data_IF_069217462551
#
_entry.id   IF_069217462551
#
_cell.length_a   1.000
_cell.length_b   1.000
_cell.length_c   1.000
_cell.angle_alpha   90.00
_cell.angle_beta   90.00
_cell.angle_gamma   90.00
#
_symmetry.space_group_name_H-M   'P 1'
#
loop_
_entity.id
_entity.type
_entity.pdbx_description
1 polymer ?
#
# COMPACT_ATOMS: atom_id res chain seq x y z
N UNK A 1 28.28 -16.63 13.66
CA UNK A 1 27.26 -16.76 12.61
C UNK A 1 26.68 -15.58 12.60
N UNK A 2 27.11 -14.33 11.85
CA UNK A 2 26.76 -13.39 11.83
C UNK A 2 24.92 -13.13 10.99
N UNK A 3 24.34 -12.87 12.32
CA UNK A 3 22.65 -12.65 12.19
C UNK A 3 22.57 -11.57 11.49
N UNK A 4 21.33 -11.37 10.35
CA UNK A 4 21.18 -10.95 8.99
C UNK A 4 19.66 -11.02 8.98
N UNK A 5 18.81 -9.92 7.99
CA UNK A 5 17.58 -10.16 7.80
C UNK A 5 17.36 -11.07 7.03
N UNK A 6 16.47 -11.68 6.80
CA UNK A 6 15.86 -13.03 5.88
C UNK A 6 15.92 -12.51 4.42
N UNK A 7 16.18 -13.05 3.38
CA UNK A 7 16.55 -12.59 2.11
C UNK A 7 14.69 -12.78 1.62
N UNK A 8 15.04 -10.93 1.42
CA UNK A 8 13.66 -10.70 0.69
C UNK A 8 12.74 -9.62 1.75
N UNK A 9 13.34 -9.65 2.99
CA UNK A 9 12.77 -8.53 4.17
C UNK A 9 13.72 -7.29 3.89
N UNK A 10 13.34 -6.55 4.40
CA UNK A 10 14.53 -5.19 4.84
C UNK A 10 13.47 -4.36 6.15
N UNK A 11 14.81 -4.05 6.51
CA UNK A 11 14.75 -3.01 7.71
C UNK A 11 14.17 -1.73 7.30
N UNK A 12 13.54 -1.16 7.74
CA UNK A 12 12.71 -0.12 7.00
C UNK A 12 13.78 1.41 8.47
N UNK A 13 14.56 1.73 7.65
CA UNK A 13 15.25 2.87 8.31
C UNK A 13 14.54 4.24 8.70
N UNK A 14 15.10 4.85 9.70
CA UNK A 14 14.08 6.30 9.70
C UNK A 14 14.12 7.28 8.52
N UNK A 15 15.24 7.63 7.42
CA UNK A 15 14.88 8.18 6.57
C UNK A 15 13.93 7.32 5.35
N UNK A 16 13.91 6.22 5.46
CA UNK A 16 12.58 5.31 4.58
C UNK A 16 11.16 5.66 5.12
N UNK A 17 11.57 6.07 7.02
CA UNK A 17 10.14 5.64 7.76
C UNK A 17 9.41 6.50 6.96
N UNK A 18 10.55 7.89 7.19
CA UNK A 18 9.50 8.99 7.07
C UNK A 18 9.47 9.24 5.37
N UNK A 19 9.77 8.68 5.00
CA UNK A 19 8.80 8.35 3.52
C UNK A 19 7.31 7.98 3.62
N UNK A 20 7.72 6.83 4.02
CA UNK A 20 6.39 5.91 3.93
C UNK A 20 5.64 6.41 5.09
N UNK A 21 5.63 7.45 6.32
CA UNK A 21 5.02 7.94 6.87
C UNK A 21 3.99 9.09 6.19
N UNK A 22 5.16 10.04 4.96
CA UNK A 22 4.37 10.58 4.41
C UNK A 22 3.42 9.90 3.39
N UNK A 23 3.16 9.06 3.02
CA UNK A 23 2.23 8.05 1.97
C UNK A 23 0.93 7.73 2.76
N UNK A 24 1.38 7.50 4.53
CA UNK A 24 0.31 6.67 4.90
C UNK A 24 -0.39 7.55 5.33
N UNK A 25 0.38 8.72 5.70
CA UNK A 25 -0.71 10.47 6.39
C UNK A 25 -1.86 10.65 5.10
N UNK A 26 -1.38 10.86 3.95
CA UNK A 26 -1.88 10.88 3.01
C UNK A 26 -3.05 10.06 2.23
N UNK A 27 -2.50 9.12 2.06
CA UNK A 27 -3.66 7.92 2.08
C UNK A 27 -4.96 8.02 3.50
N UNK A 28 -4.35 7.94 4.35
CA UNK A 28 -5.41 8.10 5.25
C UNK A 28 -6.61 9.37 5.27
N UNK A 29 -5.62 10.04 5.30
CA UNK A 29 -6.40 11.82 4.89
C UNK A 29 -7.86 11.32 3.58
N UNK A 30 -6.80 10.58 2.57
CA UNK A 30 -7.78 10.52 1.20
C UNK A 30 -9.26 10.27 2.20
N UNK A 31 -8.77 8.31 2.08
CA UNK A 31 -9.73 7.20 2.94
C UNK A 31 -10.65 8.29 4.28
N UNK A 32 -10.53 8.82 4.81
CA UNK A 32 -11.33 9.98 5.57
C UNK A 32 -12.09 10.58 4.68
N UNK A 33 -11.88 11.17 3.97
CA UNK A 33 -12.51 12.01 2.98
C UNK A 33 -13.42 11.56 2.30
N UNK A 34 -13.33 10.02 1.54
CA UNK A 34 -14.43 9.39 0.96
C UNK A 34 -15.58 8.71 1.96
N UNK A 35 -14.64 8.50 3.49
CA UNK A 35 -15.75 7.69 4.34
C UNK A 35 -15.44 6.67 4.56
N UNK A 36 -14.04 6.14 4.53
CA UNK A 36 -13.95 4.74 4.67
C UNK A 36 -13.31 4.82 6.26
N UNK A 37 -13.28 4.07 7.27
CA UNK A 37 -13.14 3.32 8.74
C UNK A 37 -11.21 2.55 8.49
N UNK A 38 -10.70 2.83 9.24
CA UNK A 38 -9.19 1.80 9.45
C UNK A 38 -9.69 0.83 10.04
N UNK A 39 -9.15 -0.31 9.50
CA UNK A 39 -8.84 -1.78 10.18
C UNK A 39 -7.68 -2.13 9.57
N UNK A 40 -7.46 -3.47 11.09
CA UNK A 40 -6.36 -4.27 11.23
C UNK A 40 -6.81 -5.17 11.05
N UNK A 41 -5.96 -6.07 10.72
CA UNK A 41 -6.51 -7.62 10.93
C UNK A 41 -5.13 -8.56 11.42
N UNK A 42 -5.00 -9.46 11.96
CA UNK A 42 -4.32 -10.57 12.32
C UNK A 42 -3.35 -10.77 11.24
N UNK A 43 -1.47 -10.73 11.30
CA UNK A 43 -0.66 -11.24 10.85
C UNK A 43 -0.51 -12.69 10.23
N UNK A 44 -1.74 -13.46 10.67
CA UNK A 44 -1.49 -14.74 10.53
C UNK A 44 -3.28 -14.72 10.45
N UNK A 45 -3.73 -15.83 9.61
CA UNK A 45 -4.91 -16.46 9.62
C UNK A 45 -4.85 -18.11 9.28
N UNK A 46 -6.19 -18.64 9.79
CA UNK A 46 -5.96 -20.04 9.06
C UNK A 46 -5.75 -20.32 7.99
N UNK A 47 -5.66 -21.21 7.72
CA UNK A 47 -4.82 -21.40 6.04
C UNK A 47 -5.85 -21.71 5.86
N UNK A 48 -6.98 -22.36 5.73
CA UNK A 48 -8.45 -22.54 5.32
C UNK A 48 -9.07 -21.40 4.93
N UNK A 49 -8.25 -19.80 5.12
CA UNK A 49 -9.25 -18.81 4.99
C UNK A 49 -8.36 -18.29 3.38
N UNK A 50 -7.12 -18.27 3.20
CA UNK A 50 -6.81 -18.75 2.08
C UNK A 50 -6.89 -19.59 0.88
N UNK A 51 -6.82 -20.60 1.44
CA UNK A 51 -7.50 -21.58 0.47
C UNK A 51 -8.62 -21.59 -0.09
N UNK A 52 -9.24 -20.92 0.62
CA UNK A 52 -11.07 -20.73 0.28
C UNK A 52 -11.50 -19.43 -0.67
N UNK A 53 -10.47 -18.66 0.46
CA UNK A 53 -10.79 -16.90 -0.10
C UNK A 53 -9.67 -16.76 -1.57
N UNK A 54 -8.76 -16.73 -1.32
CA UNK A 54 -8.27 -16.26 -2.75
C UNK A 54 -8.25 -17.64 -4.22
N UNK A 55 -8.91 -18.73 -3.91
CA UNK A 55 -9.18 -19.88 -4.62
C UNK A 55 -7.78 -20.52 -4.82
N UNK A 56 -7.61 -22.22 -5.09
CA UNK A 56 -7.57 -23.34 -4.82
C UNK A 56 -5.84 -23.49 -6.66
N UNK A 57 -6.93 -22.66 -7.07
CA UNK A 57 -6.29 -22.48 -8.97
C UNK A 57 -4.94 -21.14 -8.19
N UNK A 58 -4.70 -20.42 -7.94
CA UNK A 58 -4.18 -19.54 -7.50
C UNK A 58 -2.66 -20.06 -7.38
N UNK A 59 -1.50 -19.37 -7.88
CA UNK A 59 -0.08 -19.36 -7.36
C UNK A 59 0.04 -18.96 -6.33
N UNK A 60 -0.83 -17.84 -5.57
CA UNK A 60 -0.56 -17.55 -4.39
C UNK A 60 -0.92 -18.55 -3.37
N UNK A 61 -2.25 -19.05 -3.59
CA UNK A 61 -2.28 -20.47 -2.90
C UNK A 61 -1.19 -21.64 -3.02
N UNK A 62 -0.89 -22.00 -3.95
CA UNK A 62 -0.44 -23.22 -4.74
C UNK A 62 1.23 -23.19 -3.73
N UNK A 63 1.94 -21.94 -4.08
CA UNK A 63 2.98 -21.92 -4.37
C UNK A 63 3.74 -21.04 -3.24
N UNK A 64 3.05 -19.98 -3.11
CA UNK A 64 3.71 -18.71 -2.11
C UNK A 64 3.43 -18.39 -0.81
N UNK A 65 2.24 -19.06 -0.26
CA UNK A 65 2.15 -19.34 1.07
C UNK A 65 3.19 -19.41 2.39
N UNK A 66 3.41 -18.67 3.20
CA UNK A 66 4.10 -18.80 4.00
C UNK A 66 3.07 -19.83 5.06
N UNK A 67 3.24 -21.26 5.52
CA UNK A 67 2.49 -21.44 5.96
C UNK A 67 3.28 -23.11 6.95
N UNK A 68 2.91 -22.37 8.80
CA UNK A 68 3.25 -23.15 9.39
C UNK A 68 2.29 -23.68 10.46
N UNK A 69 2.88 -24.87 11.15
CA UNK A 69 1.95 -25.86 12.39
C UNK A 69 2.16 -24.59 13.75
N UNK A 70 1.22 -24.46 14.45
CA UNK A 70 1.35 -23.52 15.79
C UNK A 70 1.63 -24.82 16.89
N UNK A 71 1.56 -24.28 17.70
CA UNK A 71 2.03 -25.19 19.05
C UNK A 71 0.95 -25.95 19.96
N UNK A 72 0.06 -25.87 18.75
CA UNK A 72 -1.46 -27.09 19.06
C UNK A 72 -1.45 -27.54 17.74
N UNK A 73 -0.75 -27.86 16.59
CA UNK A 73 -0.52 -28.62 15.50
C UNK A 73 -1.65 -27.99 14.70
N UNK A 74 -2.26 -26.35 14.78
CA UNK A 74 -3.13 -25.66 13.87
C UNK A 74 -2.34 -25.31 12.65
N UNK A 75 -2.98 -25.18 11.30
CA UNK A 75 -2.13 -24.58 10.26
C UNK A 75 -3.12 -23.28 10.19
N UNK A 76 -1.26 -22.45 10.20
CA UNK A 76 -1.47 -20.66 10.13
C UNK A 76 -0.68 -20.71 9.06
N UNK A 77 -1.30 -19.67 8.47
CA UNK A 77 -0.25 -18.50 7.28
C UNK A 77 -0.27 -17.56 7.73
N UNK A 78 0.85 -16.67 7.25
CA UNK A 78 0.87 -15.54 7.26
C UNK A 78 0.32 -15.10 6.14
N UNK A 79 -0.27 -13.98 6.34
CA UNK A 79 -1.33 -13.24 5.41
C UNK A 79 -0.46 -12.69 3.86
N UNK A 80 -0.82 -13.17 3.22
CA UNK A 80 -0.62 -13.19 1.54
C UNK A 80 -1.05 -11.99 0.85
N UNK A 81 -2.65 -11.60 1.37
CA UNK A 81 -3.46 -10.27 1.04
C UNK A 81 -3.80 -9.75 2.21
N UNK A 82 -4.83 -8.80 1.99
CA UNK A 82 -5.35 -8.04 2.63
C UNK A 82 -7.08 -8.58 2.38
N UNK A 83 -7.75 -8.46 1.55
CA UNK A 83 -9.10 -8.82 1.58
C UNK A 83 -9.90 -9.89 2.11
N UNK A 84 -9.37 -11.56 2.12
CA UNK A 84 -9.98 -11.85 2.62
C UNK A 84 -9.68 -11.87 4.53
N UNK A 85 -8.83 -11.76 4.97
CA UNK A 85 -8.78 -10.96 6.21
C UNK A 85 -9.74 -10.34 6.79
N UNK A 86 -9.97 -9.03 5.70
CA UNK A 86 -10.95 -7.64 5.86
C UNK A 86 -12.31 -8.76 5.68
N UNK A 87 -12.66 -9.20 4.94
CA UNK A 87 -13.85 -9.94 4.39
C UNK A 87 -14.33 -10.81 5.64
N UNK A 88 -13.23 -11.87 6.62
CA UNK A 88 -13.44 -12.30 7.69
C UNK A 88 -13.65 -11.40 8.51
N UNK A 89 -12.83 -10.43 8.70
CA UNK A 89 -13.32 -9.96 10.56
C UNK A 89 -14.41 -8.90 9.89
N UNK A 90 -15.30 -8.61 8.40
CA UNK A 90 -16.56 -8.43 8.62
C UNK A 90 -17.50 -9.38 8.32
N UNK A 91 -17.56 -10.54 8.47
CA UNK A 91 -18.46 -11.78 9.44
C UNK A 91 -18.31 -12.05 10.32
N UNK A 92 -16.92 -12.25 10.74
CA UNK A 92 -17.04 -12.43 12.51
C UNK A 92 -17.62 -11.65 13.48
N UNK A 93 -17.43 -9.76 13.11
CA UNK A 93 -17.85 -9.01 13.60
C UNK A 93 -19.11 -8.61 13.25
N UNK A 94 -20.07 -9.20 12.19
CA UNK A 94 -21.59 -9.15 12.25
C UNK A 94 -21.65 -7.71 10.93
N UNK A 95 -20.31 -7.48 10.29
CA UNK A 95 -20.60 -5.91 9.78
C UNK A 95 -21.77 -5.18 9.35
N UNK A 96 -22.29 -6.52 8.15
CA UNK A 96 -23.74 -6.78 7.58
C UNK A 96 -24.24 -6.24 8.19
N UNK A 97 -24.94 -5.91 9.76
CA UNK A 97 -26.07 -5.20 10.16
C UNK A 97 -25.42 -3.55 10.46
N UNK A 98 -24.24 -3.22 10.30
CA UNK A 98 -24.16 -1.86 10.05
C UNK A 98 -25.16 -1.14 9.33
N UNK A 99 -24.63 0.59 9.10
CA UNK A 99 -24.94 1.30 7.83
C UNK A 99 -24.71 0.67 6.82
N UNK A 100 -25.04 0.13 5.70
CA UNK A 100 -24.38 -0.22 4.22
C UNK A 100 -24.15 1.48 3.49
N UNK A 101 -23.40 0.95 2.54
CA UNK A 101 -22.21 0.60 2.53
C UNK A 101 -21.09 0.44 3.44
N UNK A 102 -20.68 -0.76 4.09
CA UNK A 102 -19.30 -0.69 4.70
C UNK A 102 -18.10 -0.29 4.44
N UNK A 103 -17.26 0.86 4.18
CA UNK A 103 -16.22 1.32 3.88
C UNK A 103 -15.33 0.91 4.35
N UNK A 104 -14.28 0.09 4.34
CA UNK A 104 -12.76 -0.24 5.47
C UNK A 104 -11.36 0.42 4.19
N UNK A 105 -10.47 0.73 5.57
CA UNK A 105 -9.30 0.57 4.82
C UNK A 105 -8.09 0.16 5.30
N UNK A 106 -6.92 -0.38 4.97
CA UNK A 106 -5.92 -0.53 5.29
C UNK A 106 -4.60 -0.20 5.25
N UNK A 107 -3.42 -0.09 5.86
CA UNK A 107 -2.28 -0.35 5.63
C UNK A 107 -1.30 -1.48 6.17
N UNK A 108 -1.03 -2.50 6.00
CA UNK A 108 -0.48 -3.59 6.42
C UNK A 108 0.57 -4.50 5.43
N UNK A 109 1.41 -4.81 6.21
CA UNK A 109 3.03 -5.65 5.79
C UNK A 109 1.95 -7.05 5.50
N UNK A 110 2.22 -8.03 4.02
CA UNK A 110 1.75 -9.02 3.29
C UNK A 110 2.88 -10.17 2.98
N UNK A 111 2.78 -11.30 3.25
CA UNK A 111 3.86 -11.96 2.45
C UNK A 111 3.69 -13.33 2.04
N UNK A 112 4.60 -12.89 0.33
CA UNK A 112 4.66 -14.14 -0.16
C UNK A 112 5.79 -14.44 -0.94
N UNK A 113 5.83 -15.68 -0.87
CA UNK A 113 7.15 -17.02 -1.49
C UNK A 113 7.37 -17.27 -2.85
N UNK A 114 7.44 -15.42 -3.34
CA UNK A 114 7.54 -15.29 -4.86
C UNK A 114 9.42 -15.05 -4.95
N UNK A 115 9.64 -14.78 -6.56
CA UNK A 115 11.59 -14.76 -6.58
C UNK A 115 11.25 -13.21 -6.66
N UNK A 116 12.26 -12.65 -6.49
CA UNK A 116 12.25 -11.48 -5.53
C UNK A 116 12.71 -10.51 -6.98
N UNK A 117 12.07 -9.70 -7.23
CA UNK A 117 12.81 -8.38 -8.33
C UNK A 117 12.50 -7.33 -7.69
N UNK A 118 12.69 -6.11 -8.19
CA UNK A 118 12.73 -4.84 -8.00
C UNK A 118 11.33 -4.26 -7.58
N UNK A 119 10.85 -3.92 -6.50
CA UNK A 119 9.97 -4.12 -6.07
C UNK A 119 8.90 -5.23 -5.62
N UNK A 120 9.41 -6.46 -5.69
CA UNK A 120 9.11 -7.55 -5.56
C UNK A 120 9.44 -8.12 -4.10
N UNK A 121 8.97 -7.83 -3.26
CA UNK A 121 9.91 -8.61 -1.73
C UNK A 121 8.92 -10.04 -1.19
N UNK A 122 9.49 -10.41 0.09
CA UNK A 122 8.76 -11.55 0.79
C UNK A 122 7.83 -10.90 1.72
N UNK A 123 8.19 -9.94 2.20
CA UNK A 123 7.28 -9.12 3.47
C UNK A 123 6.97 -7.74 2.52
N UNK A 124 6.16 -7.36 1.99
CA UNK A 124 6.15 -6.09 1.49
C UNK A 124 4.85 -5.49 1.82
N UNK A 125 4.48 -4.03 1.87
CA UNK A 125 3.84 -3.17 2.45
C UNK A 125 2.36 -2.97 1.59
N UNK A 126 1.08 -3.13 1.87
CA UNK A 126 -0.15 -3.07 1.16
C UNK A 126 -1.09 -1.35 1.59
N UNK A 127 -1.24 -1.03 0.98
CA UNK A 127 -2.81 -0.02 1.51
C UNK A 127 -3.47 -0.85 0.19
N UNK A 128 -4.82 -0.28 1.34
CA UNK A 128 -5.99 -1.14 -0.06
C UNK A 128 -7.62 -0.80 0.95
N UNK A 129 -8.41 -0.59 0.12
CA UNK A 129 -9.72 -0.30 0.44
C UNK A 129 -10.91 -1.47 -0.08
N UNK A 130 -11.56 -1.61 0.85
CA UNK A 130 -12.70 -2.53 0.50
C UNK A 130 -14.14 -2.11 1.17
N UNK A 131 -15.14 -1.90 0.14
CA UNK A 131 -16.50 -1.64 0.51
C UNK A 131 -17.63 -3.08 0.05
N UNK A 132 -18.12 -3.39 1.49
CA UNK A 132 -18.81 -4.13 1.27
C UNK A 132 -20.51 -3.64 1.34
N UNK A 133 -21.17 -4.31 0.37
CA UNK A 133 -22.64 -3.96 0.52
C UNK A 133 -23.19 -3.26 -0.40
N UNK A 134 -22.36 -2.57 -1.11
CA UNK A 134 -22.80 -1.66 -2.67
C UNK A 134 -22.54 -2.72 -3.79
N UNK A 135 -23.57 -3.23 -4.41
CA UNK A 135 -23.64 -3.58 -5.84
C UNK A 135 -23.87 -2.95 -6.78
N UNK A 136 -23.89 -1.71 -6.92
CA UNK A 136 -24.05 -1.09 -7.97
C UNK A 136 -22.48 -0.76 -8.45
N UNK A 137 -22.76 -0.35 -9.60
CA UNK A 137 -20.86 0.24 -10.44
C UNK A 137 -20.70 1.38 -10.02
N UNK A 138 -21.37 2.37 -9.48
CA UNK A 138 -20.63 3.80 -8.84
C UNK A 138 -19.86 3.39 -7.59
N UNK A 139 -19.96 2.14 -7.06
CA UNK A 139 -19.02 1.75 -6.22
C UNK A 139 -17.82 1.30 -6.57
N UNK A 140 -17.63 0.71 -7.77
CA UNK A 140 -16.32 0.45 -8.27
C UNK A 140 -15.73 1.67 -9.00
N UNK A 141 -16.34 2.48 -8.93
CA UNK A 141 -16.01 3.72 -9.88
C UNK A 141 -15.24 4.76 -8.83
N UNK A 142 -16.11 4.82 -7.44
CA UNK A 142 -15.91 5.58 -6.59
C UNK A 142 -14.36 5.09 -5.76
N UNK A 143 -14.54 3.45 -5.57
CA UNK A 143 -12.66 3.04 -5.63
C UNK A 143 -11.33 3.68 -6.40
N UNK A 144 -11.97 3.23 -7.71
CA UNK A 144 -11.20 4.17 -8.47
C UNK A 144 -10.99 5.49 -8.52
N UNK A 145 -11.82 5.93 -8.27
CA UNK A 145 -11.75 7.81 -8.31
C UNK A 145 -10.70 8.09 -6.86
N UNK A 146 -10.83 6.56 -5.73
CA UNK A 146 -10.10 7.34 -4.67
C UNK A 146 -8.77 7.51 -4.95
N UNK A 147 -8.18 6.20 -5.66
CA UNK A 147 -6.89 6.26 -6.14
C UNK A 147 -6.52 7.39 -7.37
N UNK A 148 -7.71 7.62 -8.05
CA UNK A 148 -7.29 8.32 -9.11
C UNK A 148 -6.94 10.00 -8.03
N UNK A 149 -7.75 10.29 -7.03
CA UNK A 149 -7.54 11.46 -6.07
C UNK A 149 -6.04 11.57 -4.88
N UNK A 150 -5.73 10.12 -5.03
CA UNK A 150 -4.63 10.10 -4.35
C UNK A 150 -3.37 10.29 -5.17
N UNK A 151 -3.28 9.71 -6.09
CA UNK A 151 -2.33 9.80 -6.92
C UNK A 151 -2.07 11.51 -7.57
N UNK A 152 -3.24 12.09 -7.71
CA UNK A 152 -3.21 13.25 -8.11
C UNK A 152 -2.66 14.24 -6.81
N UNK A 153 -3.21 13.83 -5.88
CA UNK A 153 -2.48 14.20 -4.17
C UNK A 153 -0.90 14.35 -4.13
N UNK A 154 -0.85 13.38 -4.38
CA UNK A 154 1.02 12.84 -4.45
C UNK A 154 1.32 13.52 -5.90
N UNK A 155 0.99 13.98 -6.73
CA UNK A 155 1.75 14.55 -7.85
C UNK A 155 1.97 13.77 -9.45
N UNK A 156 1.58 12.41 -9.13
CA UNK A 156 1.90 11.46 -9.70
C UNK A 156 0.67 11.55 -11.41
N UNK A 157 1.45 11.59 -12.49
CA UNK A 157 0.96 12.09 -13.80
C UNK A 157 1.11 10.98 -14.74
N UNK A 158 2.21 10.09 -14.64
CA UNK A 158 2.90 9.35 -15.40
C UNK A 158 1.67 7.53 -15.32
N UNK A 159 0.77 7.23 -14.66
CA UNK A 159 -0.23 6.45 -14.26
C UNK A 159 -1.20 6.65 -15.21
N UNK A 160 -1.26 5.16 -15.74
CA UNK A 160 -2.70 4.74 -16.86
C UNK A 160 -3.32 3.86 -16.29
N UNK A 161 -4.52 4.01 -15.89
CA UNK A 161 -6.07 3.56 -15.48
C UNK A 161 -6.22 2.37 -17.03
N UNK A 162 -6.41 1.13 -16.80
CA UNK A 162 -6.79 0.12 -17.50
C UNK A 162 -7.90 -0.85 -16.81
N UNK A 163 -9.07 -1.05 -17.25
CA UNK A 163 -10.20 -1.61 -17.03
C UNK A 163 -10.60 -2.50 -17.98
N UNK A 164 -11.40 -3.51 -17.06
CA UNK A 164 -11.64 -4.72 -17.68
C UNK A 164 -13.19 -5.29 -17.20
N UNK A 165 -13.86 -6.28 -17.88
CA UNK A 165 -14.98 -6.81 -17.04
C UNK A 165 -14.71 -8.67 -17.55
N UNK A 166 -14.45 -9.61 -16.07
CA UNK A 166 -14.76 -10.71 -16.19
C UNK A 166 -15.61 -11.26 -15.59
N UNK A 167 -16.77 -10.81 -15.82
CA UNK A 167 -18.36 -11.21 -16.02
C UNK A 167 -18.80 -11.99 -14.32
N UNK A 168 -20.18 -12.62 -14.47
CA UNK A 168 -20.31 -13.61 -13.55
C UNK A 168 -20.07 -14.93 -13.34
N UNK A 169 -19.94 -16.08 -12.55
CA UNK A 169 -19.79 -17.39 -13.38
C UNK A 169 -20.04 -17.78 -14.03
N UNK A 170 -21.63 -17.42 -14.69
CA UNK A 170 -22.37 -17.92 -15.76
C UNK A 170 -21.57 -17.07 -17.05
N UNK A 171 -21.05 -16.35 -16.86
CA UNK A 171 -20.18 -15.24 -18.31
C UNK A 171 -18.97 -16.49 -18.31
N UNK A 172 -17.94 -16.76 -17.32
CA UNK A 172 -16.79 -17.40 -17.28
C UNK A 172 -17.15 -18.92 -17.60
N UNK A 173 -18.22 -19.49 -17.46
CA UNK A 173 -18.13 -21.07 -17.97
C UNK A 173 -17.89 -21.21 -19.72
N UNK A 174 -19.05 -20.11 -20.00
CA UNK A 174 -19.02 -19.46 -21.77
C UNK A 174 -17.94 -19.29 -22.41
N UNK A 175 -17.54 -18.48 -21.42
CA UNK A 175 -15.75 -18.00 -22.05
C UNK A 175 -14.71 -19.04 -21.50
N UNK A 176 -14.82 -19.71 -20.96
CA UNK A 176 -13.98 -20.99 -20.59
C UNK A 176 -14.05 -22.21 -21.68
N UNK A 177 -15.40 -22.31 -22.14
CA UNK A 177 -15.44 -23.18 -23.35
C UNK A 177 -14.76 -22.59 -24.26
N UNK A 178 -14.97 -21.16 -24.30
CA UNK A 178 -14.40 -20.65 -25.65
C UNK A 178 -13.11 -20.97 -25.96
N UNK A 179 -12.31 -20.54 -24.70
CA UNK A 179 -11.06 -20.63 -24.61
C UNK A 179 -10.32 -22.06 -25.16
N UNK A 180 -10.93 -23.24 -23.86
CA UNK A 180 -10.76 -24.38 -24.46
C UNK A 180 -10.67 -24.80 -25.83
N UNK A 181 -11.74 -24.53 -26.53
CA UNK A 181 -11.74 -24.61 -28.52
C UNK A 181 -11.04 -24.25 -28.67
N UNK A 182 -10.35 -22.71 -28.85
CA UNK A 182 -9.41 -21.96 -29.05
C UNK A 182 -7.77 -22.66 -28.96
N UNK A 183 -7.73 -23.05 -27.57
CA UNK A 183 -6.05 -23.73 -26.97
C UNK A 183 -6.05 -25.00 -27.37
N UNK A 184 -7.00 -25.30 -27.88
CA UNK A 184 -6.87 -27.21 -27.74
C UNK A 184 -6.35 -27.69 -29.01
N UNK A 185 -5.90 -26.95 -30.36
CA UNK A 185 -5.29 -27.40 -31.26
C UNK A 185 -3.76 -26.91 -30.74
N UNK A 186 -3.39 -26.11 -30.09
CA UNK A 186 -2.02 -25.98 -29.55
C UNK A 186 -1.85 -26.20 -28.36
N UNK A 187 -2.35 -26.91 -27.88
CA UNK A 187 -2.15 -27.63 -26.41
C UNK A 187 -1.13 -28.48 -26.37
N UNK A 188 -0.30 -29.08 -27.36
CA UNK A 188 0.94 -30.16 -27.42
C UNK A 188 1.61 -29.42 -27.26
N UNK A 189 1.86 -28.17 -28.04
CA UNK A 189 3.22 -27.09 -28.11
C UNK A 189 3.40 -26.22 -27.31
N UNK A 190 2.20 -25.90 -25.96
CA UNK A 190 2.13 -25.16 -24.89
C UNK A 190 3.05 -25.41 -23.49
N UNK A 191 3.83 -25.28 -23.01
CA UNK A 191 4.41 -25.29 -21.74
C UNK A 191 3.72 -26.37 -20.99
N UNK A 192 4.22 -26.77 -20.00
CA UNK A 192 3.44 -28.00 -18.77
C UNK A 192 2.43 -27.15 -18.39
N UNK A 193 2.79 -25.62 -17.64
CA UNK A 193 1.90 -25.22 -16.70
C UNK A 193 0.53 -24.30 -17.45
N UNK A 194 1.04 -24.15 -18.94
CA UNK A 194 -0.63 -24.13 -19.86
C UNK A 194 -1.13 -25.22 -19.79
N UNK A 195 -0.46 -26.45 -19.99
CA UNK A 195 -1.27 -28.13 -20.51
C UNK A 195 -1.93 -27.84 -18.90
N UNK A 196 -1.66 -27.66 -17.62
CA UNK A 196 -2.18 -28.20 -16.33
C UNK A 196 -3.26 -26.85 -16.28
N UNK A 197 -3.20 -25.57 -16.53
CA UNK A 197 -4.04 -24.48 -16.61
C UNK A 197 -5.05 -24.63 -17.59
N UNK A 198 -5.14 -25.73 -18.73
CA UNK A 198 -6.21 -26.13 -20.09
C UNK A 198 -6.99 -26.56 -18.83
N UNK A 199 -6.93 -27.29 -17.87
CA UNK A 199 -8.04 -27.86 -17.46
C UNK A 199 -8.65 -27.32 -16.24
N UNK A 200 -7.57 -26.59 -15.58
CA UNK A 200 -8.20 -26.43 -14.37
C UNK A 200 -9.02 -24.84 -14.34
N UNK A 201 -8.23 -23.73 -14.85
CA UNK A 201 -8.69 -22.60 -15.15
C UNK A 201 -8.16 -22.14 -16.47
N UNK A 202 -8.31 -21.80 -17.71
CA UNK A 202 -7.70 -21.61 -19.07
C UNK A 202 -7.47 -19.96 -19.09
N UNK A 203 -8.57 -19.26 -18.49
CA UNK A 203 -8.09 -17.82 -17.75
C UNK A 203 -6.76 -17.32 -17.76
N UNK A 204 -5.93 -18.52 -17.14
CA UNK A 204 -4.81 -18.44 -16.59
C UNK A 204 -3.38 -18.56 -17.97
N UNK A 205 -4.16 -18.93 -18.85
CA UNK A 205 -3.31 -19.36 -20.63
C UNK A 205 -2.90 -17.85 -20.49
N UNK A 206 -4.06 -16.80 -20.57
CA UNK A 206 -3.87 -15.47 -21.24
C UNK A 206 -2.69 -14.76 -20.74
N UNK A 207 -2.54 -14.82 -19.25
CA UNK A 207 -1.06 -14.30 -18.77
C UNK A 207 0.25 -15.24 -18.92
N UNK A 208 0.38 -16.36 -19.75
CA UNK A 208 1.30 -17.02 -19.69
C UNK A 208 2.53 -16.33 -20.34
N UNK A 209 3.93 -16.35 -19.67
CA UNK A 209 5.32 -15.71 -19.63
C UNK A 209 5.99 -16.07 -21.17
N UNK A 210 5.92 -17.55 -20.85
CA UNK A 210 6.48 -18.04 -22.19
C UNK A 210 5.93 -18.00 -23.55
N UNK A 211 7.19 -17.58 -24.57
CA UNK A 211 6.80 -16.89 -25.99
C UNK A 211 6.16 -17.49 -26.33
N UNK A 212 5.76 -18.90 -26.66
CA UNK A 212 4.69 -19.55 -27.60
C UNK A 212 3.79 -19.20 -27.13
N UNK A 213 3.29 -19.45 -26.03
CA UNK A 213 2.12 -19.47 -25.53
C UNK A 213 1.29 -18.04 -25.28
N UNK A 214 2.71 -17.12 -25.46
CA UNK A 214 1.84 -15.55 -24.92
C UNK A 214 1.83 -15.40 -26.45
N UNK A 215 2.54 -15.89 -27.38
CA UNK A 215 2.23 -15.11 -28.43
C UNK A 215 0.72 -15.53 -29.36
N UNK A 216 0.05 -16.48 -28.81
CA UNK A 216 -1.19 -17.11 -28.60
C UNK A 216 -2.24 -16.16 -27.91
N UNK A 217 -1.69 -15.65 -26.96
CA UNK A 217 -2.95 -14.98 -26.20
C UNK A 217 -3.65 -13.68 -26.83
N UNK A 218 -2.82 -13.20 -28.29
CA UNK A 218 -3.36 -12.03 -28.85
C UNK A 218 -4.40 -12.56 -29.91
N UNK A 219 -4.54 -13.61 -30.26
CA UNK A 219 -5.70 -14.31 -30.76
C UNK A 219 -6.57 -15.42 -30.36
N UNK A 220 -6.73 -15.40 -28.97
CA UNK A 220 -7.98 -15.66 -27.92
C UNK A 220 -8.91 -14.99 -28.18
N UNK A 221 -10.28 -15.50 -27.70
CA UNK A 221 -11.30 -15.09 -27.25
C UNK A 221 -11.33 -13.89 -26.39
N UNK A 222 -12.10 -12.74 -26.30
CA UNK A 222 -12.30 -12.10 -26.19
C UNK A 222 -13.31 -12.01 -24.55
N UNK A 223 -12.86 -11.79 -23.68
CA UNK A 223 -13.58 -12.14 -22.36
C UNK A 223 -15.31 -11.12 -22.72
N UNK A 224 -14.62 -10.17 -22.88
CA UNK A 224 -16.08 -8.81 -23.21
C UNK A 224 -16.97 -9.42 -24.32
N UNK A 225 -17.02 -10.65 -25.28
CA UNK A 225 -17.64 -11.11 -26.14
C UNK A 225 -18.76 -11.59 -25.06
N UNK A 226 -18.13 -12.44 -23.95
CA UNK A 226 -19.03 -13.65 -23.35
C UNK A 226 -19.77 -12.81 -22.01
N UNK A 227 -20.06 -11.76 -21.99
CA UNK A 227 -20.65 -10.91 -21.35
C UNK A 227 -22.36 -11.33 -21.23
N UNK A 228 -22.97 -12.06 -20.18
CA UNK A 228 -24.49 -11.63 -20.30
C UNK A 228 -24.73 -10.26 -19.87
N UNK A 229 -26.38 -9.81 -20.58
CA UNK A 229 -27.05 -8.78 -20.21
C UNK A 229 -26.57 -7.90 -19.28
N UNK A 230 -26.53 -8.02 -17.64
CA UNK A 230 -26.33 -7.88 -16.42
C UNK A 230 -24.65 -7.07 -16.48
N UNK A 231 -23.99 -8.16 -16.61
CA UNK A 231 -22.57 -7.84 -16.78
C UNK A 231 -21.99 -6.78 -17.92
N UNK A 232 -22.89 -6.83 -18.64
CA UNK A 232 -22.25 -5.70 -20.14
C UNK A 232 -23.21 -4.28 -19.36
N UNK A 233 -24.18 -4.25 -18.77
CA UNK A 233 -24.61 -2.99 -18.40
C UNK A 233 -23.90 -2.41 -17.29
N UNK A 234 -23.57 -3.62 -16.32
CA UNK A 234 -22.31 -2.92 -14.82
C UNK A 234 -21.60 -2.60 -15.73
N UNK A 235 -20.82 -2.82 -16.52
CA UNK A 235 -19.91 -2.36 -17.14
C UNK A 235 -19.85 -1.09 -18.00
N UNK A 236 -21.14 -1.06 -18.86
CA UNK A 236 -21.04 -0.16 -19.40
C UNK A 236 -21.06 1.10 -18.77
N UNK A 237 -22.11 1.59 -17.18
CA UNK A 237 -22.04 1.84 -15.87
C UNK A 237 -20.55 2.75 -15.22
N UNK A 238 -20.20 1.37 -14.98
CA UNK A 238 -18.61 2.05 -14.69
C UNK A 238 -18.12 2.52 -15.89
N UNK A 239 -17.89 2.67 -16.83
CA UNK A 239 -17.34 3.58 -17.75
C UNK A 239 -17.97 5.02 -17.79
N UNK A 240 -19.36 4.87 -17.84
CA UNK A 240 -19.96 5.97 -17.78
C UNK A 240 -19.93 6.83 -16.57
N UNK A 241 -19.58 5.65 -15.39
CA UNK A 241 -19.77 6.74 -13.70
C UNK A 241 -17.76 7.13 -14.17
N UNK A 242 -17.35 6.84 -15.01
CA UNK A 242 -15.57 7.10 -14.46
C UNK A 242 -15.67 8.28 -15.54
N UNK A 243 -15.95 8.54 -16.73
CA UNK A 243 -15.93 9.59 -17.48
C UNK A 243 -16.59 10.77 -17.14
N UNK A 244 -17.75 10.67 -16.33
CA UNK A 244 -18.40 11.07 -15.80
C UNK A 244 -17.36 12.45 -14.23
N UNK A 245 -16.63 11.28 -14.00
CA UNK A 245 -15.55 12.06 -13.26
C UNK A 245 -14.27 12.28 -13.53
N UNK A 246 -14.62 12.24 -15.01
CA UNK A 246 -13.20 12.91 -15.70
C UNK A 246 -12.07 11.82 -15.66
N UNK A 247 -12.46 10.60 -15.21
CA UNK A 247 -11.11 10.23 -15.14
C UNK A 247 -11.40 9.07 -16.66
N UNK A 248 -9.54 9.20 -17.00
CA UNK A 248 -9.34 8.87 -17.98
C UNK A 248 -8.80 7.23 -17.94
N UNK A 249 -9.55 6.22 -19.37
CA UNK A 249 -9.16 4.78 -18.80
C UNK A 249 -9.03 4.14 -20.01
N UNK A 250 -8.66 3.02 -20.44
CA UNK A 250 -8.40 2.25 -21.32
C UNK A 250 -8.83 0.73 -20.95
N UNK A 251 -10.17 0.26 -22.00
CA UNK A 251 -10.56 -0.80 -22.10
C UNK A 251 -9.66 -2.09 -22.41
N UNK A 252 -9.01 -2.73 -21.49
CA UNK A 252 -7.86 -3.60 -21.51
C UNK A 252 -8.58 -4.97 -21.44
N UNK A 253 -8.84 -5.85 -22.29
CA UNK A 253 -9.79 -7.21 -22.26
C UNK A 253 -8.51 -8.34 -22.02
N UNK A 254 -7.41 -7.71 -22.04
CA UNK A 254 -6.65 -8.67 -21.18
C UNK A 254 -6.08 -9.41 -19.30
N UNK A 255 -7.19 -7.81 -18.76
CA UNK A 255 -6.27 -8.19 -17.20
C UNK A 255 -7.32 -8.91 -17.07
N UNK A 256 -6.75 -10.35 -16.53
CA UNK A 256 -7.06 -11.55 -15.71
C UNK A 256 -5.90 -11.48 -14.43
N UNK A 257 -7.08 -11.77 -13.26
CA UNK A 257 -6.31 -11.18 -11.78
C UNK A 257 -5.65 -12.74 -11.31
N UNK A 258 -4.61 -12.24 -10.83
CA UNK A 258 -3.96 -13.33 -9.86
C UNK A 258 -5.08 -14.22 -8.85
N UNK A 259 -5.93 -13.91 -8.66
CA UNK A 259 -7.21 -14.62 -7.31
C UNK A 259 -8.24 -14.28 -7.83
N UNK A 260 -8.73 -15.78 -7.44
CA UNK A 260 -10.12 -16.96 -8.44
C UNK A 260 -11.02 -15.97 -8.48
N UNK A 261 -11.43 -14.78 -7.10
CA UNK A 261 -12.63 -14.42 -6.03
C UNK A 261 -13.77 -13.36 -7.53
N UNK A 262 -12.28 -12.77 -8.09
CA UNK A 262 -13.36 -11.66 -8.61
C UNK A 262 -13.76 -11.55 -9.86
N UNK A 263 -15.17 -10.50 -9.50
CA UNK A 263 -15.95 -10.87 -10.61
C UNK A 263 -16.86 -9.63 -11.20
N UNK A 264 -17.28 -9.20 -12.49
CA UNK A 264 -17.39 -8.05 -12.95
C UNK A 264 -16.22 -7.27 -13.27
N UNK A 265 -16.45 -5.86 -12.97
CA UNK A 265 -15.29 -5.41 -12.82
C UNK A 265 -13.83 -5.58 -12.38
N UNK A 266 -12.80 -5.06 -13.45
CA UNK A 266 -11.67 -5.31 -12.65
C UNK A 266 -10.61 -4.43 -13.54
N UNK A 267 -9.34 -3.50 -12.46
CA UNK A 267 -8.94 -2.73 -13.46
C UNK A 267 -7.67 -2.96 -12.30
N UNK A 268 -6.00 -1.93 -13.63
CA UNK A 268 -5.14 -1.80 -12.94
C UNK A 268 -4.55 -0.78 -13.25
N UNK A 269 -3.69 0.21 -12.34
CA UNK A 269 -3.22 1.10 -12.68
C UNK A 269 -1.73 0.68 -13.02
N UNK A 270 -1.62 1.23 -14.39
CA UNK A 270 -0.19 0.85 -14.84
C UNK A 270 0.85 2.12 -15.76
N UNK A 271 1.96 1.85 -14.82
CA UNK A 271 3.03 2.67 -14.96
C UNK A 271 4.00 2.06 -16.08
N UNK A 272 4.96 2.95 -16.52
CA UNK A 272 6.10 2.11 -17.71
C UNK A 272 7.43 2.51 -16.73
N UNK A 273 7.25 3.02 -15.71
CA UNK A 273 8.39 3.10 -14.60
C UNK A 273 8.65 2.11 -13.76
N UNK A 274 8.22 1.29 -13.21
CA UNK A 274 7.98 0.41 -12.66
C UNK A 274 8.29 -1.40 -12.84
N UNK A 275 9.51 -1.31 -13.67
CA UNK A 275 9.70 -2.95 -14.39
C UNK A 275 8.56 -3.70 -15.44
N UNK A 276 9.20 -4.73 -15.25
CA UNK A 276 8.42 -5.72 -16.95
C UNK A 276 6.87 -5.85 -16.78
N UNK A 277 6.54 -5.35 -15.70
CA UNK A 277 4.64 -5.64 -15.20
C UNK A 277 4.42 -4.59 -15.37
N UNK A 278 4.73 -3.32 -14.73
CA UNK A 278 4.29 -1.97 -14.88
C UNK A 278 3.02 -1.63 -14.02
N UNK A 279 2.20 -2.72 -13.71
CA UNK A 279 1.04 -2.33 -12.57
C UNK A 279 1.83 -2.13 -11.30
N UNK A 280 1.05 -1.03 -10.74
CA UNK A 280 1.58 -0.18 -9.40
C UNK A 280 0.40 -0.33 -8.31
N UNK A 281 -0.95 -0.82 -8.86
CA UNK A 281 -2.21 -0.95 -8.02
C UNK A 281 -3.28 -2.05 -9.10
N UNK A 282 -3.75 -2.58 -8.43
CA UNK A 282 -4.84 -3.09 -8.28
C UNK A 282 -6.27 -3.64 -7.88
N UNK A 283 -7.11 -4.08 -8.71
CA UNK A 283 -8.49 -4.09 -7.88
C UNK A 283 -9.56 -4.47 -8.74
N UNK A 284 -11.04 -4.94 -8.10
CA UNK A 284 -12.08 -5.11 -8.76
C UNK A 284 -13.19 -5.96 -7.99
N UNK A 285 -14.34 -6.25 -8.29
CA UNK A 285 -15.23 -6.60 -7.35
C UNK A 285 -15.28 -8.15 -7.51
N UNK A 286 -15.78 -8.59 -6.49
CA UNK A 286 -15.99 -10.26 -5.72
C UNK A 286 -17.08 -10.45 -4.82
N UNK A 287 -18.03 -10.15 -5.73
CA UNK A 287 -19.49 -10.55 -5.04
C UNK A 287 -19.44 -11.78 -4.06
N UNK A 288 -18.77 -13.14 -4.63
CA UNK A 288 -19.13 -14.36 -3.99
C UNK A 288 -18.15 -14.31 -2.82
N UNK A 289 -16.70 -13.75 -2.57
CA UNK A 289 -15.84 -14.17 -1.71
C UNK A 289 -16.73 -14.16 -0.34
N UNK A 290 -17.24 -13.48 0.59
CA UNK A 290 -18.16 -13.15 1.85
C UNK A 290 -18.69 -14.48 1.99
N UNK A 291 -19.22 -14.96 0.82
CA UNK A 291 -20.30 -16.26 0.99
C UNK A 291 -19.53 -17.49 0.96
N UNK A 292 -17.69 -17.36 0.31
CA UNK A 292 -17.54 -18.58 0.53
C UNK A 292 -16.30 -18.92 1.86
N UNK A 293 -16.34 -17.50 2.72
CA UNK A 293 -15.41 -17.53 3.65
C UNK A 293 -16.72 -18.49 4.73
N UNK A 294 -18.02 -18.70 4.22
CA UNK A 294 -19.11 -18.62 5.57
C UNK A 294 -20.06 -17.59 5.74
N UNK A 295 -19.65 -16.30 5.23
CA UNK A 295 -20.56 -15.11 4.87
C UNK A 295 -22.26 -15.24 4.58
N UNK A 296 -22.73 -13.88 4.46
CA UNK A 296 -24.06 -14.22 3.68
C UNK A 296 -23.42 -13.40 2.05
N UNK A 297 -24.63 -13.49 1.31
CA UNK A 297 -24.11 -13.53 -0.40
C UNK A 297 -24.10 -11.64 -0.35
N UNK A 298 -22.58 -10.92 -0.30
CA UNK A 298 -22.59 -9.84 -0.20
C UNK A 298 -22.09 -9.06 -1.11
N UNK A 299 -22.22 -8.26 -2.27
CA UNK A 299 -21.57 -7.97 -2.89
C UNK A 299 -20.61 -6.77 -2.42
N UNK A 300 -18.84 -6.95 -2.93
CA UNK A 300 -17.91 -6.53 -2.50
C UNK A 300 -16.80 -5.91 -3.40
N UNK A 301 -16.53 -4.78 -3.69
CA UNK A 301 -15.39 -4.28 -4.41
C UNK A 301 -14.25 -3.40 -3.78
N UNK A 302 -13.18 -3.56 -4.43
CA UNK A 302 -11.67 -3.20 -3.49
C UNK A 302 -10.40 -3.42 -4.36
N UNK A 303 -9.37 -2.53 -3.83
CA UNK A 303 -7.81 -2.62 -4.58
C UNK A 303 -6.75 -2.95 -3.35
N UNK A 304 -5.93 -3.28 -3.65
CA UNK A 304 -4.88 -2.98 -3.07
C UNK A 304 -3.32 -2.65 -3.60
N UNK A 305 -2.88 -1.79 -3.06
CA UNK A 305 -1.44 -1.20 -3.71
C UNK A 305 0.16 -1.26 -3.02
N UNK A 306 0.79 -2.16 -3.95
CA UNK A 306 2.21 -1.93 -3.24
C UNK A 306 2.95 -0.82 -2.37
N UNK A 307 3.28 -0.51 -1.41
CA UNK A 307 3.25 0.96 -1.11
C UNK A 307 4.73 0.68 -1.84
N UNK A 308 5.73 -0.06 -1.90
CA UNK A 308 6.73 -0.08 -2.32
C UNK A 308 7.20 0.52 -3.94
N UNK A 309 6.11 -0.61 -4.71
CA UNK A 309 5.95 -0.23 -6.37
C UNK A 309 5.20 1.11 -6.29
N UNK A 310 4.51 1.61 -5.51
CA UNK A 310 4.64 3.41 -5.41
C UNK A 310 5.62 4.23 -5.11
N UNK A 311 6.81 3.86 -3.89
CA UNK A 311 7.67 4.45 -3.69
C UNK A 311 8.41 4.77 -5.19
N UNK A 312 8.60 3.50 -5.30
CA UNK A 312 9.65 3.35 -7.26
C UNK A 312 9.33 4.23 -7.95
N UNK A 313 7.68 4.23 -8.07
CA UNK A 313 7.40 5.02 -9.05
C UNK A 313 7.75 6.75 -8.95
N UNK A 314 7.33 7.36 -7.80
CA UNK A 314 7.26 8.51 -6.98
C UNK A 314 8.86 9.10 -7.42
N UNK A 315 9.45 8.24 -7.17
CA UNK A 315 11.45 7.74 -7.32
C UNK A 315 11.16 8.50 -9.03
N UNK A 316 10.98 7.61 -9.19
CA UNK A 316 11.36 7.70 -11.08
C UNK A 316 10.96 8.58 -11.95
N UNK A 317 9.64 9.33 -11.11
CA UNK A 317 9.07 10.79 -11.69
C UNK A 317 10.13 11.90 -10.95
N UNK A 318 11.10 11.82 -10.14
CA UNK A 318 11.35 12.75 -9.46
C UNK A 318 10.48 13.13 -8.71
N UNK A 319 9.74 12.57 -7.51
CA UNK A 319 8.68 13.56 -6.63
C UNK A 319 9.51 12.95 -5.88
N UNK A 320 8.95 14.47 -4.39
CA UNK A 320 9.64 14.76 -3.23
C UNK A 320 9.41 13.53 -2.39
N UNK A 321 9.50 12.47 -1.55
CA UNK A 321 8.91 11.67 -0.52
C UNK A 321 9.58 12.13 0.53
N UNK A 322 8.22 12.53 1.63
CA UNK A 322 9.17 13.17 3.04
C UNK A 322 10.30 12.44 3.44
N UNK A 323 11.19 13.72 4.04
CA UNK A 323 12.82 13.57 4.18
C UNK A 323 11.96 13.87 6.20
N UNK A 324 13.44 12.58 6.79
CA UNK A 324 13.27 12.92 8.03
C UNK A 324 12.69 14.71 8.54
N UNK A 325 12.72 14.67 9.44
CA UNK A 325 12.76 16.55 10.13
C UNK A 325 14.08 16.44 11.22
N UNK A 326 15.04 17.40 10.95
CA UNK A 326 15.45 17.15 11.99
C UNK A 326 15.37 18.11 13.09
N UNK A 327 16.00 18.19 14.25
CA UNK A 327 14.99 18.90 15.41
C UNK A 327 15.03 20.20 15.16
N UNK A 328 13.78 20.47 16.13
CA UNK A 328 13.39 22.54 15.70
C UNK A 328 14.48 22.89 16.54
N UNK A 329 15.12 22.38 17.44
CA UNK A 329 16.40 22.60 18.29
C UNK A 329 17.93 21.88 18.92
N UNK A 330 18.39 22.15 18.53
CA UNK A 330 19.86 22.00 19.59
C UNK A 330 20.52 22.46 20.49
N UNK A 331 20.42 22.04 21.47
CA UNK A 331 20.73 22.70 22.90
C UNK A 331 22.32 21.87 22.97
N UNK A 332 23.53 22.89 22.31
CA UNK A 332 24.58 22.97 22.70
C UNK A 332 24.99 23.04 24.39
N UNK A 333 25.69 22.53 24.86
CA UNK A 333 26.19 22.69 26.55
C UNK A 333 27.65 22.44 26.97
N UNK A 334 28.24 23.40 27.61
CA UNK A 334 29.64 22.57 28.43
C UNK A 334 28.80 21.39 29.40
N UNK A 335 30.31 20.41 29.91
CA UNK A 335 30.06 19.76 31.27
C UNK A 335 28.96 20.35 32.34
N UNK A 336 29.59 21.62 32.42
CA UNK A 336 29.28 22.11 33.94
C UNK A 336 27.64 22.74 33.68
N UNK A 337 26.92 22.34 32.36
CA UNK A 337 25.83 22.92 32.09
C UNK A 337 25.10 21.88 31.38
N UNK A 338 25.28 20.49 30.84
CA UNK A 338 24.47 19.97 30.61
C UNK A 338 23.63 19.50 31.40
N UNK A 339 23.67 19.36 32.51
CA UNK A 339 22.49 18.62 33.01
C UNK A 339 20.97 19.89 33.09
N UNK A 340 21.63 21.60 32.83
CA UNK A 340 20.54 22.49 33.09
C UNK A 340 20.18 22.46 31.37
N UNK A 341 21.00 22.03 30.36
CA UNK A 341 20.06 21.76 28.87
C UNK A 341 19.17 20.57 28.63
N UNK A 342 19.74 19.30 29.03
CA UNK A 342 18.75 18.63 29.21
C UNK A 342 17.25 18.50 30.05
N UNK A 343 17.21 19.76 31.05
CA UNK A 343 16.54 20.22 31.82
C UNK A 343 15.31 21.50 30.73
N UNK A 344 16.03 21.68 30.28
CA UNK A 344 15.37 23.03 29.70
C UNK A 344 14.97 22.15 28.04
N UNK A 345 15.54 21.06 27.58
CA UNK A 345 15.32 20.27 26.39
C UNK A 345 14.05 19.28 26.98
N UNK A 346 13.86 18.97 27.97
CA UNK A 346 12.99 18.02 28.52
C UNK A 346 11.53 19.16 28.36
N UNK A 347 11.98 20.22 29.29
CA UNK A 347 10.37 21.53 28.99
C UNK A 347 9.97 21.53 27.34
N UNK A 348 10.97 21.86 26.70
CA UNK A 348 10.60 22.24 25.48
C UNK A 348 9.74 21.02 24.65
N UNK A 349 10.47 19.75 24.75
CA UNK A 349 9.75 18.48 23.95
C UNK A 349 8.50 18.23 24.77
N UNK A 350 8.58 18.68 26.31
CA UNK A 350 6.53 19.03 26.86
C UNK A 350 6.16 19.56 26.13
N UNK A 351 6.65 20.60 25.45
CA UNK A 351 5.80 22.05 24.72
C UNK A 351 5.40 21.40 23.40
N UNK A 352 5.98 20.13 22.32
CA UNK A 352 5.70 19.74 21.19
C UNK A 352 6.91 20.06 20.56
N UNK A 353 7.90 20.42 21.00
CA UNK A 353 9.33 20.49 19.54
C UNK A 353 9.65 19.45 19.96
N UNK A 354 10.21 18.98 18.75
CA UNK A 354 11.88 18.18 18.85
C UNK A 354 13.31 19.11 19.00
N UNK A 355 13.60 18.67 20.05
CA UNK A 355 14.80 18.87 20.40
C UNK A 355 15.88 17.78 21.63
N UNK A 356 16.73 18.23 20.64
CA UNK A 356 18.30 17.22 20.85
C UNK A 356 18.97 18.19 21.83
N UNK A 357 20.05 17.66 22.97
CA UNK A 357 21.13 17.87 23.06
C UNK A 357 22.35 16.83 23.59
N UNK A 358 23.63 17.63 23.80
CA UNK A 358 25.00 16.69 23.69
C UNK A 358 24.53 16.04 25.26
N UNK A 359 24.62 14.35 24.64
CA UNK A 359 24.65 13.73 25.63
C UNK A 359 26.20 12.47 25.33
N UNK A 360 27.11 12.96 25.26
CA UNK A 360 28.07 12.34 24.59
C UNK A 360 29.59 13.15 25.70
N UNK A 361 29.30 13.97 26.06
CA UNK A 361 30.13 15.25 26.90
C UNK A 361 31.22 15.61 25.34
N UNK A 362 30.76 15.43 24.55
CA UNK A 362 31.70 16.27 23.11
C UNK A 362 32.22 17.85 23.45
N UNK A 363 32.89 17.94 22.59
CA UNK A 363 33.01 19.35 22.63
C UNK A 363 32.18 20.46 22.50
N UNK A 364 32.07 22.05 22.36
CA UNK A 364 31.15 22.70 21.53
C UNK A 364 31.35 22.69 20.18
N UNK A 365 32.61 22.60 19.45
CA UNK A 365 32.69 22.67 17.84
C UNK A 365 32.16 21.01 17.39
N UNK A 366 32.33 20.05 18.44
CA UNK A 366 31.94 18.86 17.69
C UNK A 366 30.17 18.66 17.67
N UNK A 367 29.90 19.21 18.89
CA UNK A 367 28.34 19.44 19.13
C UNK A 367 27.53 20.11 18.19
N UNK A 368 28.07 21.28 17.48
CA UNK A 368 27.55 22.15 16.14
C UNK A 368 27.36 21.35 15.14
N UNK A 369 28.25 20.62 15.17
CA UNK A 369 28.62 19.49 13.49
C UNK A 369 27.70 18.28 13.92
N UNK A 370 27.48 18.10 15.13
CA UNK A 370 26.42 17.05 14.68
C UNK A 370 25.10 17.80 14.78
N UNK A 371 24.63 18.71 15.12
CA UNK A 371 23.53 19.53 14.95
C UNK A 371 23.25 20.16 13.42
N UNK A 372 24.10 20.39 12.85
CA UNK A 372 24.29 20.44 11.66
C UNK A 372 24.00 18.95 10.30
N UNK A 373 24.61 18.11 10.93
CA UNK A 373 24.60 16.60 10.14
C UNK A 373 23.14 16.15 10.52
N UNK A 374 22.43 16.52 11.82
CA UNK A 374 21.04 15.94 12.00
C UNK A 374 19.74 17.08 11.42
N UNK A 375 20.29 18.09 11.02
CA UNK A 375 19.69 19.19 9.69
C UNK A 375 19.00 20.21 11.44
N UNK A 376 18.93 20.24 12.07
CA UNK A 376 18.44 21.22 13.11
C UNK A 376 17.95 22.47 12.62
N UNK A 377 16.85 22.61 12.65
CA UNK A 377 16.29 24.10 12.43
C UNK A 377 17.21 25.40 13.04
N UNK A 378 17.31 25.45 14.54
CA UNK A 378 18.11 26.12 15.00
C UNK A 378 19.35 25.38 15.73
N UNK A 379 20.06 26.35 16.41
CA UNK A 379 21.23 25.81 17.89
C UNK A 379 21.08 27.21 19.12
N UNK A 380 21.20 26.46 20.11
CA UNK A 380 20.92 27.50 21.22
C UNK A 380 22.43 27.14 21.95
N UNK A 381 23.31 27.90 22.40
CA UNK A 381 24.29 27.42 23.47
C UNK A 381 24.17 27.82 24.40
N UNK A 382 24.22 27.08 25.56
CA UNK A 382 23.72 26.70 27.44
C UNK A 382 24.95 26.90 28.16
N UNK A 383 25.95 28.33 28.26
CA UNK A 383 26.44 28.46 29.34
C UNK A 383 26.70 28.69 30.78
N UNK A 384 27.21 28.87 31.50
CA UNK A 384 27.19 28.98 33.32
C UNK A 384 25.96 30.92 32.92
N UNK A 385 26.56 31.21 32.08
CA UNK A 385 25.88 32.54 31.74
C UNK A 385 24.95 32.44 31.52
N UNK A 386 24.44 31.99 30.45
CA UNK A 386 23.09 31.67 29.76
C UNK A 386 22.15 31.49 30.73
N UNK A 387 22.64 30.42 31.42
CA UNK A 387 22.08 29.47 32.13
C UNK A 387 21.56 30.21 33.99
N UNK A 388 22.58 31.35 34.09
CA UNK A 388 22.26 32.38 35.17
C UNK A 388 21.22 33.89 34.93
N UNK A 389 21.44 34.36 33.78
CA UNK A 389 20.50 34.88 33.19
C UNK A 389 19.53 34.87 32.79
N UNK A 390 18.98 33.45 32.48
CA UNK A 390 17.92 32.73 32.14
C UNK A 390 17.69 33.42 30.40
N UNK A 391 18.26 33.68 29.79
CA UNK A 391 18.70 34.20 28.98
C UNK A 391 19.89 33.39 27.56
N UNK A 392 19.52 33.37 26.57
CA UNK A 392 20.24 32.99 25.34
C UNK A 392 19.48 33.44 24.03
N UNK A 393 21.22 33.09 23.40
CA UNK A 393 21.13 33.69 21.83
C UNK A 393 20.66 32.28 20.94
N UNK A 394 19.48 32.35 20.55
CA UNK A 394 19.04 31.65 19.26
C UNK A 394 19.67 31.41 18.01
N UNK A 395 20.62 30.53 17.48
CA UNK A 395 20.90 31.22 16.20
C UNK A 395 19.84 30.16 15.14
N UNK A 396 19.46 30.62 14.12
CA UNK A 396 18.72 29.63 13.26
C UNK A 396 20.01 29.45 11.63
N UNK A 397 20.10 28.08 11.48
CA UNK A 397 21.05 27.31 11.29
C UNK A 397 21.34 27.53 9.60
N UNK A 398 19.91 27.86 8.75
CA UNK A 398 19.92 28.08 7.86
C UNK A 398 20.65 29.15 6.99
N UNK A 399 20.66 30.37 7.80
CA UNK A 399 21.02 31.96 7.71
C UNK A 399 22.42 32.32 8.14
N UNK A 400 22.28 31.72 9.60
CA UNK A 400 23.06 32.49 10.27
C UNK A 400 22.44 33.33 11.58
N UNK A 401 21.55 33.87 11.22
CA UNK A 401 20.80 34.78 12.44
C UNK A 401 20.19 34.73 13.52
N UNK A 402 20.79 35.95 14.58
CA UNK A 402 20.58 35.04 15.76
C UNK A 402 19.61 36.28 16.70
N UNK A 403 18.95 35.26 16.99
CA UNK A 403 18.23 36.32 18.39
C UNK A 403 18.30 35.95 19.94
N UNK A 404 18.45 37.13 20.77
CA UNK A 404 18.38 37.03 21.95
C UNK A 404 16.93 36.58 22.26
N UNK A 405 16.97 36.00 23.80
CA UNK A 405 15.28 35.62 24.23
C UNK A 405 15.71 34.97 25.49
N UNK A 406 14.49 35.04 26.07
CA UNK A 406 14.72 34.31 27.58
C UNK A 406 14.55 32.66 27.10
N UNK A 407 15.00 31.94 28.58
CA UNK A 407 14.93 30.88 27.87
C UNK A 407 13.86 30.13 28.36
N UNK A 408 12.29 30.54 28.91
CA UNK A 408 10.98 30.46 28.62
C UNK A 408 10.39 31.05 27.50
N UNK A 409 10.94 31.61 26.68
CA UNK A 409 10.13 32.46 25.19
C UNK A 409 10.80 31.60 24.15
N UNK A 410 11.15 30.79 24.36
CA UNK A 410 12.40 29.75 23.19
C UNK A 410 10.93 28.84 22.61
N UNK A 411 10.00 28.83 23.37
CA UNK A 411 9.78 26.88 23.25
C UNK A 411 8.19 28.62 21.94
N UNK A 412 7.52 29.03 22.58
CA UNK A 412 6.57 29.86 22.23
C UNK A 412 7.29 30.78 20.72
N UNK A 413 8.34 31.24 20.51
CA UNK A 413 9.29 31.91 19.26
C UNK A 413 9.29 30.58 18.39
N UNK A 414 9.76 29.42 18.50
CA UNK A 414 9.89 28.72 17.67
C UNK A 414 8.78 27.71 17.05
N UNK A 415 7.56 28.01 17.83
CA UNK A 415 6.09 27.72 17.43
C UNK A 415 5.57 28.27 16.16
N UNK A 416 5.93 29.77 16.43
CA UNK A 416 5.27 30.86 15.96
C UNK A 416 5.77 30.86 14.15
N UNK A 417 7.18 30.32 14.07
CA UNK A 417 8.05 29.99 13.18
C UNK A 417 7.88 28.51 12.18
N UNK A 418 7.62 27.42 12.92
CA UNK A 418 6.95 26.13 12.52
C UNK A 418 5.98 25.75 11.70
#
# INVERSE_FOLDING_TARGET
MDLKAPRGTQDILPEEAAKRQFLERAFADICRRYGYGEIRVPAFEYTELFVRGVGDSSDVVRKEMYTFLDKSDRSLTLRPEGTAGVARAFVEHGMASRPAPVKLWYNMSMFRYEKMQKGRYREFWQFGCEIFGAGAAEADAEVIGLLDAYFAELGLGEVRLEINSIGCPACRESYKKALRDYYRPELPRMCDDCQIRFDRNPLRMLDCKEDYCSSLAAGAPVQLDYLCDDCRLHFDRVQAALEKQAIKFVVNPLIVRGLDYYTRTVFEFISENVGSQGSICGGGRYDGLVREIGGSDVPAVGFAMGVERLMLEMEAQGLVLGSPAGPDLYIASFPSTSADALALAKTLVGEGLAVETDLMNRSIRAQMKAADRMGAAYILVLGEEEVSLAQASLRKMSDGSETRLSLSEVGQYLKDRS
#
